data_IF_042647149141
#
_entry.id   IF_042647149141
#
_cell.length_a   1.000
_cell.length_b   1.000
_cell.length_c   1.000
_cell.angle_alpha   90.00
_cell.angle_beta   90.00
_cell.angle_gamma   90.00
#
_symmetry.space_group_name_H-M   'P 1'
#
loop_
_entity.id
_entity.type
_entity.pdbx_description
1 polymer ?
#
# COMPACT_ATOMS: atom_id res chain seq x y z
N UNK A 1 19.94 -46.00 -12.46
CA UNK A 1 18.41 -44.87 -12.43
C UNK A 1 18.70 -43.73 -11.78
N UNK A 2 18.54 -42.30 -12.57
CA UNK A 2 18.74 -40.91 -12.67
C UNK A 2 18.29 -40.62 -11.09
N UNK A 3 19.34 -39.93 -10.37
CA UNK A 3 18.96 -39.58 -9.24
C UNK A 3 18.79 -37.58 -10.14
N UNK A 4 17.42 -37.11 -10.51
CA UNK A 4 17.51 -35.56 -11.24
C UNK A 4 17.49 -35.20 -9.53
N UNK A 5 18.37 -34.00 -9.38
CA UNK A 5 17.69 -32.99 -8.54
C UNK A 5 17.12 -32.09 -8.96
N UNK A 6 15.63 -32.08 -8.58
CA UNK A 6 15.16 -31.04 -8.31
C UNK A 6 15.34 -29.92 -8.05
N UNK A 7 15.60 -29.01 -9.00
CA UNK A 7 16.01 -27.62 -9.08
C UNK A 7 14.92 -26.93 -8.82
N UNK A 8 14.47 -26.96 -6.87
CA UNK A 8 13.36 -25.91 -6.84
C UNK A 8 13.88 -24.04 -6.97
N UNK A 9 14.16 -23.94 -8.31
CA UNK A 9 14.53 -22.52 -8.43
C UNK A 9 12.91 -21.91 -8.64
N UNK A 10 12.58 -21.16 -7.53
CA UNK A 10 11.38 -20.61 -7.59
C UNK A 10 11.63 -19.57 -8.87
N UNK A 11 10.32 -19.84 -9.94
CA UNK A 11 10.46 -18.76 -11.36
C UNK A 11 10.13 -17.10 -11.14
N UNK A 12 11.23 -16.54 -11.71
CA UNK A 12 11.27 -15.48 -11.39
C UNK A 12 9.77 -14.63 -11.85
N UNK A 13 9.17 -15.40 -12.86
CA UNK A 13 7.79 -14.92 -12.91
C UNK A 13 6.99 -15.44 -11.54
N UNK A 14 6.96 -16.20 -10.78
CA UNK A 14 6.47 -16.29 -9.89
C UNK A 14 6.73 -15.28 -8.72
N UNK A 15 8.33 -15.12 -8.19
CA UNK A 15 8.40 -14.09 -7.36
C UNK A 15 7.95 -12.91 -7.68
N UNK A 16 8.10 -12.44 -8.88
CA UNK A 16 7.25 -11.31 -9.02
C UNK A 16 6.09 -11.30 -9.26
N UNK A 17 5.27 -12.02 -9.69
CA UNK A 17 4.10 -11.99 -9.11
C UNK A 17 3.46 -11.62 -7.92
N UNK A 18 4.03 -12.84 -7.29
CA UNK A 18 3.61 -12.46 -5.66
C UNK A 18 4.14 -11.18 -4.89
N UNK A 19 5.35 -10.83 -5.33
CA UNK A 19 5.43 -9.37 -4.87
C UNK A 19 4.61 -8.98 -5.38
N UNK A 20 4.04 -8.15 -6.54
CA UNK A 20 2.89 -7.42 -7.20
C UNK A 20 1.28 -7.59 -6.43
N UNK A 21 1.21 -9.21 -6.29
CA UNK A 21 -0.13 -9.73 -5.51
C UNK A 21 0.04 -9.08 -4.36
N UNK A 22 1.46 -9.26 -3.56
CA UNK A 22 1.42 -8.66 -2.16
C UNK A 22 1.33 -7.15 -1.92
N UNK A 23 1.34 -6.38 -2.60
CA UNK A 23 1.60 -4.80 -2.30
C UNK A 23 0.04 -4.70 -2.97
N UNK A 24 -0.55 -5.31 -3.76
CA UNK A 24 -1.87 -5.00 -4.35
C UNK A 24 -3.27 -5.48 -2.97
N UNK A 25 -2.87 -6.35 -2.57
CA UNK A 25 -3.30 -7.21 -1.05
C UNK A 25 -3.02 -6.03 0.22
N UNK A 26 -1.59 -5.67 0.18
CA UNK A 26 -1.63 -4.27 1.30
C UNK A 26 -2.37 -3.63 0.96
N UNK A 27 -3.05 -2.63 -0.43
CA UNK A 27 -3.47 -1.66 -0.87
C UNK A 27 -4.77 -1.71 -0.57
N UNK A 28 -5.20 -2.74 -0.81
CA UNK A 28 -6.51 -3.39 -0.53
C UNK A 28 -6.89 -3.27 0.76
N UNK A 29 -6.05 -4.13 1.56
CA UNK A 29 -6.41 -4.07 3.09
C UNK A 29 -6.32 -2.45 3.51
N UNK A 30 -5.57 -1.98 3.22
CA UNK A 30 -5.23 -0.73 3.80
C UNK A 30 -6.83 0.04 3.53
N UNK A 31 -7.19 0.07 2.16
CA UNK A 31 -8.48 1.13 1.48
C UNK A 31 -9.54 0.28 2.46
N UNK A 32 -9.59 -1.03 2.63
CA UNK A 32 -11.11 -1.45 3.94
C UNK A 32 -10.38 -0.85 5.56
N UNK A 33 -9.66 -0.64 5.90
CA UNK A 33 -8.72 0.02 7.04
C UNK A 33 -9.61 1.46 7.17
N UNK A 34 -8.84 2.15 6.16
CA UNK A 34 -9.46 3.82 5.86
C UNK A 34 -10.80 3.65 5.94
N UNK A 35 -11.23 3.21 5.22
CA UNK A 35 -12.81 3.01 4.99
C UNK A 35 -13.92 2.73 5.90
N UNK A 36 -13.60 2.03 6.76
CA UNK A 36 -14.08 1.11 7.72
C UNK A 36 -13.61 2.33 9.07
N UNK A 37 -12.82 3.27 9.13
CA UNK A 37 -12.22 4.52 10.15
C UNK A 37 -13.57 5.20 9.53
N UNK A 38 -13.42 5.26 8.62
CA UNK A 38 -14.39 6.18 7.97
C UNK A 38 -15.66 6.46 7.83
N UNK A 39 -16.40 5.64 7.99
CA UNK A 39 -17.88 5.54 7.62
C UNK A 39 -18.43 5.84 8.76
N UNK A 40 -18.05 6.67 10.11
CA UNK A 40 -18.53 7.23 11.13
C UNK A 40 -18.46 8.73 10.47
N UNK A 41 -17.94 8.92 9.29
CA UNK A 41 -17.82 10.18 8.70
C UNK A 41 -18.24 10.64 7.74
N UNK A 42 -19.39 11.72 7.06
CA UNK A 42 -20.05 12.23 5.73
C UNK A 42 -19.23 12.41 4.91
N UNK A 43 -19.63 11.40 3.65
CA UNK A 43 -19.43 11.22 2.47
C UNK A 43 -20.35 11.80 1.23
N UNK A 44 -19.78 12.21 0.12
CA UNK A 44 -20.36 12.69 -1.11
C UNK A 44 -19.50 12.05 -1.71
N UNK A 45 -20.46 11.07 -2.89
CA UNK A 45 -19.74 10.49 -3.35
C UNK A 45 -18.50 9.45 -3.60
N UNK A 46 -18.49 9.13 -2.23
CA UNK A 46 -17.26 7.75 -1.65
C UNK A 46 -15.89 9.05 -1.70
N UNK A 47 -16.07 10.40 -1.55
CA UNK A 47 -15.44 11.56 -1.11
C UNK A 47 -15.44 12.12 0.57
N UNK A 48 -15.19 11.38 1.62
CA UNK A 48 -15.14 12.65 2.35
C UNK A 48 -14.97 13.47 2.73
N UNK A 49 -15.66 14.05 3.69
CA UNK A 49 -16.36 15.70 4.01
C UNK A 49 -14.44 16.29 4.26
N UNK A 50 -14.26 17.37 3.20
CA UNK A 50 -13.07 18.38 3.53
C UNK A 50 -11.61 17.00 2.72
N UNK A 51 -11.93 16.12 2.05
CA UNK A 51 -11.26 15.46 1.53
C UNK A 51 -11.07 15.62 -0.17
N UNK A 52 -9.58 16.09 -0.77
CA UNK A 52 -9.62 16.27 -1.97
C UNK A 52 -9.83 15.33 -3.13
N UNK A 53 -9.88 13.89 -2.36
CA UNK A 53 -10.01 13.05 -3.27
C UNK A 53 -10.43 11.88 -2.86
N UNK A 54 -10.88 11.00 -3.83
CA UNK A 54 -11.34 9.11 -2.88
C UNK A 54 -10.61 8.73 -2.16
N UNK A 55 -10.87 8.19 -1.43
CA UNK A 55 -9.67 7.00 -0.38
C UNK A 55 -9.47 5.81 -1.23
N UNK A 56 -10.10 5.54 -2.12
CA UNK A 56 -9.33 4.37 -3.03
C UNK A 56 -8.27 5.20 -3.69
N UNK A 57 -8.93 6.09 -4.54
CA UNK A 57 -7.86 6.71 -5.28
C UNK A 57 -6.52 7.29 -4.76
N UNK A 58 -6.89 7.80 -3.70
CA UNK A 58 -5.52 8.02 -2.29
C UNK A 58 -4.34 7.10 -2.72
N UNK A 59 -4.83 5.92 -2.34
CA UNK A 59 -3.77 4.52 -1.91
C UNK A 59 -3.35 4.02 -3.06
N UNK A 60 -4.15 3.76 -4.29
CA UNK A 60 -3.83 3.45 -5.63
C UNK A 60 -3.05 3.94 -6.28
N UNK A 61 -3.28 5.35 -6.57
CA UNK A 61 -2.91 6.16 -7.24
C UNK A 61 -1.74 6.78 -6.73
N UNK A 62 -1.68 7.21 -5.46
CA UNK A 62 -0.45 7.42 -4.98
C UNK A 62 0.57 6.99 -3.73
N UNK A 63 -0.11 6.12 -2.72
CA UNK A 63 0.41 5.38 -2.07
C UNK A 63 0.92 4.21 -2.29
N UNK A 64 0.32 3.63 -3.28
CA UNK A 64 1.44 2.62 -3.89
C UNK A 64 2.48 2.58 -4.93
N UNK A 65 2.46 3.38 -5.68
CA UNK A 65 3.40 3.90 -6.29
C UNK A 65 4.90 4.20 -5.20
N UNK A 66 3.80 5.26 -4.16
CA UNK A 66 5.11 5.65 -3.54
C UNK A 66 5.84 4.21 -2.40
N UNK A 67 5.13 3.26 -1.81
CA UNK A 67 5.41 2.08 -1.33
C UNK A 67 6.60 1.26 -2.32
N UNK A 68 6.01 1.15 -3.75
CA UNK A 68 7.34 0.52 -4.58
C UNK A 68 8.56 1.36 -4.49
N UNK A 69 8.70 2.87 -4.73
CA UNK A 69 9.83 3.49 -4.76
C UNK A 69 10.52 3.36 -3.49
N UNK A 70 9.81 3.36 -2.19
CA UNK A 70 10.46 2.83 -1.05
C UNK A 70 11.10 1.78 -0.77
N UNK A 71 10.35 0.68 -1.70
CA UNK A 71 11.44 -0.82 -1.55
C UNK A 71 11.84 -0.70 -2.56
N UNK A 72 12.31 -0.19 -3.47
CA UNK A 72 13.04 0.33 -4.28
C UNK A 72 14.58 1.08 -3.77
N UNK A 73 14.05 2.11 -3.12
CA UNK A 73 15.26 2.98 -2.27
C UNK A 73 15.90 2.11 -1.09
N UNK A 74 15.10 1.06 -0.61
CA UNK A 74 15.83 0.32 0.32
C UNK A 74 16.95 -0.33 -0.35
N UNK A 75 15.83 -1.35 -1.28
CA UNK A 75 16.82 -2.36 -1.94
C UNK A 75 18.18 -1.66 -2.42
N UNK A 76 18.36 -0.42 -2.95
CA UNK A 76 19.81 0.55 -3.19
C UNK A 76 20.57 0.70 -2.60
N UNK A 77 19.85 1.13 -1.36
CA UNK A 77 20.63 1.51 0.64
C UNK A 77 20.96 -0.17 0.40
N UNK A 78 20.65 -1.16 0.32
CA UNK A 78 20.54 -2.39 0.91
C UNK A 78 20.76 -2.27 2.42
N UNK A 79 20.47 -1.69 2.79
CA UNK A 79 20.07 -1.67 4.43
C UNK A 79 19.15 -2.18 4.76
N UNK A 80 19.30 -3.47 6.08
CA UNK A 80 18.45 -4.02 6.92
C UNK A 80 17.86 -3.66 8.22
N UNK A 81 18.61 -2.30 8.02
CA UNK A 81 18.23 -1.83 9.27
C UNK A 81 16.70 -1.21 9.52
N UNK A 82 16.13 -1.66 10.81
CA UNK A 82 14.87 -1.22 10.76
C UNK A 82 14.45 0.18 10.78
N UNK A 83 15.49 0.92 11.38
CA UNK A 83 15.30 2.58 11.16
C UNK A 83 15.56 3.09 10.23
N UNK A 84 16.41 2.55 9.38
CA UNK A 84 16.31 3.00 7.55
C UNK A 84 15.31 2.46 7.22
N UNK A 85 14.60 1.34 7.01
CA UNK A 85 13.18 1.00 6.65
C UNK A 85 12.16 2.44 7.05
N UNK A 86 12.21 2.47 8.24
CA UNK A 86 11.25 3.31 8.66
C UNK A 86 11.51 4.97 8.30
N UNK A 87 12.58 5.69 8.05
CA UNK A 87 12.80 6.89 7.85
C UNK A 87 12.61 6.75 6.41
N UNK A 88 13.17 6.14 5.63
CA UNK A 88 13.04 5.42 3.95
C UNK A 88 11.13 5.84 3.64
N UNK A 89 10.21 5.29 4.22
CA UNK A 89 8.82 5.26 4.15
C UNK A 89 8.24 6.57 4.77
N UNK A 90 8.78 7.22 5.82
CA UNK A 90 7.88 8.09 6.08
C UNK A 90 8.69 9.49 4.76
N UNK A 91 9.68 9.66 4.33
CA UNK A 91 10.31 10.12 3.45
C UNK A 91 9.28 9.54 2.28
N UNK A 92 9.17 9.01 1.67
CA UNK A 92 8.36 8.12 0.75
C UNK A 92 6.99 8.93 1.19
N UNK A 93 6.32 8.60 2.18
CA UNK A 93 5.13 9.06 2.70
C UNK A 93 4.60 10.48 2.51
N UNK A 94 5.74 11.09 3.26
CA UNK A 94 5.41 12.49 3.07
C UNK A 94 5.40 12.87 1.66
N UNK A 95 6.65 12.52 0.80
CA UNK A 95 6.42 12.75 -0.73
C UNK A 95 5.21 12.30 -1.41
N UNK A 96 4.25 11.40 -1.42
CA UNK A 96 3.75 11.18 -1.85
C UNK A 96 2.19 12.18 -1.18
N UNK A 97 2.21 12.16 -0.29
CA UNK A 97 1.18 13.16 0.63
C UNK A 97 1.48 14.73 -0.09
N UNK A 98 3.04 15.60 -0.52
CA UNK A 98 2.86 16.99 -0.83
C UNK A 98 2.66 16.58 -2.65
N UNK A 99 2.80 15.50 -3.07
CA UNK A 99 2.41 14.93 -4.60
C UNK A 99 0.78 15.28 -4.89
N UNK A 100 0.27 14.67 -4.11
CA UNK A 100 -1.01 14.53 -4.09
C UNK A 100 -1.73 16.02 -3.86
N UNK A 101 -1.09 16.83 -2.36
CA UNK A 101 -1.79 17.87 -2.62
C UNK A 101 -1.03 18.79 -3.52
N UNK A 102 0.00 18.88 -4.42
CA UNK A 102 -0.07 19.68 -5.67
C UNK A 102 -0.79 19.27 -6.40
N UNK A 103 -0.89 18.16 -7.13
CA UNK A 103 -2.19 18.41 -7.77
C UNK A 103 -3.60 18.11 -7.83
N UNK A 104 -4.17 18.06 -6.32
CA UNK A 104 -5.70 18.68 -5.91
C UNK A 104 -5.26 19.96 -5.47
N UNK A 105 -4.21 20.83 -5.21
CA UNK A 105 -4.64 22.36 -4.68
C UNK A 105 -4.83 22.31 -3.13
N UNK A 106 -4.42 20.98 -2.40
CA UNK A 106 -5.10 21.18 -1.28
C UNK A 106 -3.18 21.72 -0.07
N UNK A 107 -3.75 21.50 1.42
CA UNK A 107 -2.52 21.89 2.24
C UNK A 107 -1.75 21.09 2.31
N UNK A 108 -0.85 21.31 1.76
CA UNK A 108 0.88 20.76 2.14
C UNK A 108 0.95 20.15 2.72
N UNK A 109 1.29 20.84 4.20
CA UNK A 109 1.27 20.38 5.54
C UNK A 109 0.38 19.09 6.07
N UNK A 110 -1.03 19.38 5.95
CA UNK A 110 -1.82 18.02 6.53
C UNK A 110 -1.55 17.62 5.53
N UNK A 111 -1.57 17.02 4.04
CA UNK A 111 -1.32 16.06 3.08
C UNK A 111 -0.01 15.03 3.21
N UNK A 112 0.66 16.19 3.72
CA UNK A 112 2.12 15.54 3.76
C UNK A 112 2.38 14.96 4.96
N UNK A 113 1.58 15.06 6.36
CA UNK A 113 1.47 14.03 7.49
C UNK A 113 0.38 12.91 6.79
N UNK A 114 -0.66 13.37 5.88
CA UNK A 114 -1.57 12.01 6.19
C UNK A 114 -0.66 11.34 4.89
N UNK A 115 0.35 11.75 4.29
CA UNK A 115 0.85 10.40 3.43
C UNK A 115 2.15 9.81 4.30
N UNK A 116 2.64 10.20 4.88
CA UNK A 116 3.41 9.88 5.93
C UNK A 116 2.54 8.65 6.65
N UNK A 117 1.51 8.58 7.17
CA UNK A 117 0.54 8.00 7.97
C UNK A 117 -0.17 6.49 6.79
N UNK A 118 -0.42 6.92 6.21
CA UNK A 118 -0.72 6.35 5.03
C UNK A 118 -0.05 5.27 4.46
N UNK A 119 1.49 5.84 4.32
CA UNK A 119 2.25 4.75 4.04
C UNK A 119 2.72 4.22 5.12
N UNK A 120 3.06 4.50 6.27
CA UNK A 120 3.40 4.02 7.51
C UNK A 120 2.01 2.28 7.85
N UNK A 121 0.90 2.85 7.29
CA UNK A 121 -0.43 2.16 7.42
C UNK A 121 -0.18 0.72 6.49
N UNK A 122 0.18 1.57 4.81
CA UNK A 122 0.62 0.44 4.07
C UNK A 122 1.80 -0.73 4.50
N UNK A 123 2.62 -0.30 5.46
CA UNK A 123 3.86 -1.09 5.69
C UNK A 123 3.08 -1.79 7.25
N UNK A 124 2.42 -1.94 7.78
CA UNK A 124 1.69 -2.72 9.03
C UNK A 124 0.85 -3.41 8.13
N UNK A 125 0.10 -2.79 7.26
CA UNK A 125 -0.28 -4.18 6.24
C UNK A 125 0.25 -5.38 5.59
N UNK A 126 1.37 -4.71 5.32
CA UNK A 126 2.14 -5.49 4.38
C UNK A 126 2.62 -6.25 5.91
N UNK A 127 2.76 -6.50 6.73
CA UNK A 127 3.85 -7.44 8.13
C UNK A 127 2.11 -8.13 8.33
N UNK A 128 1.12 -7.79 8.24
CA UNK A 128 0.04 -8.73 8.28
C UNK A 128 -0.61 -9.54 7.34
N UNK A 129 -0.27 -8.92 6.06
CA UNK A 129 -0.06 -9.84 4.85
C UNK A 129 0.52 -11.20 4.35
N UNK A 130 2.13 -10.72 4.71
CA UNK A 130 2.99 -11.43 4.53
C UNK A 130 2.82 -12.86 5.88
N UNK A 131 1.88 -12.70 7.20
CA UNK A 131 1.51 -14.18 7.61
C UNK A 131 0.56 -14.99 7.13
N UNK A 132 0.16 -14.53 6.31
CA UNK A 132 -1.01 -15.40 5.55
C UNK A 132 -1.16 -14.99 4.27
N UNK A 133 -0.17 -16.02 3.17
CA UNK A 133 0.22 -16.02 2.27
C UNK A 133 -1.29 -16.52 1.19
N UNK A 134 -1.65 -17.39 2.19
CA UNK A 134 -3.18 -17.73 1.16
C UNK A 134 -4.22 -16.67 0.93
N UNK A 135 -3.94 -15.52 1.73
CA UNK A 135 -5.49 -14.83 1.64
C UNK A 135 -4.80 -13.46 0.63
N UNK A 136 -4.01 -13.67 0.12
CA UNK A 136 -3.71 -12.35 -0.77
C UNK A 136 -4.31 -11.89 -1.58
N UNK A 137 -5.22 -13.00 -2.58
CA UNK A 137 -6.16 -13.11 -3.60
C UNK A 137 -6.67 -12.19 -2.81
N UNK A 138 -7.60 -12.75 -1.44
CA UNK A 138 -8.68 -12.18 -0.81
C UNK A 138 -8.61 -10.92 -0.69
N UNK A 139 -7.75 -10.49 -0.33
CA UNK A 139 -7.09 -9.02 0.59
C UNK A 139 -6.65 -8.14 -0.85
N UNK A 140 -6.16 -8.76 -1.82
CA UNK A 140 -6.24 -7.99 -3.27
C UNK A 140 -7.15 -7.59 -3.82
N UNK A 141 -8.48 -8.32 -3.98
CA UNK A 141 -9.63 -7.95 -5.07
C UNK A 141 -10.58 -8.63 -4.23
N UNK A 142 -10.79 -9.45 -3.67
CA UNK A 142 -12.48 -9.69 -3.15
C UNK A 142 -13.00 -8.73 -1.89
N UNK A 143 -11.74 -8.36 -1.11
CA UNK A 143 -12.50 -7.69 0.25
C UNK A 143 -12.80 -6.01 -0.40
N UNK A 144 -11.22 -5.34 -1.28
CA UNK A 144 -11.96 -4.38 -1.58
C UNK A 144 -13.13 -4.03 -2.42
N UNK A 145 -13.03 -4.86 -3.34
CA UNK A 145 -14.84 -4.80 -4.61
C UNK A 145 -15.78 -5.03 -3.50
N UNK A 146 -15.35 -5.92 -2.14
CA UNK A 146 -16.51 -5.96 -1.58
C UNK A 146 -17.09 -4.96 -1.02
N UNK A 147 -16.16 -4.30 0.09
CA UNK A 147 -16.12 -3.01 0.33
C UNK A 147 -16.71 -1.94 -0.68
N UNK A 148 -15.87 -1.89 -1.59
CA UNK A 148 -16.55 -0.96 -2.89
C UNK A 148 -17.79 -1.23 -3.38
N UNK A 149 -18.69 -2.07 -2.83
CA UNK A 149 -19.93 -2.48 -3.49
C UNK A 149 -20.80 -2.01 -2.24
N UNK A 150 -20.53 -2.44 -0.68
CA UNK A 150 -21.29 -1.95 0.18
C UNK A 150 -21.60 0.02 1.08
N UNK A 151 -20.19 0.60 0.44
CA UNK A 151 -20.03 1.97 0.71
C UNK A 151 -20.98 2.46 -0.48
#
# INVERSE_FOLDING_TARGET
MNKIPDYDIPSVRLTSGMYALTKLACAGLTYVLISLLMLGFPQHNGIPEGWPLSIPYAIYAYGLPAALVADVLLRLLRSTSHIVSLVVYVAAGFGAGLWLAAEQGAELLLWGLAGILGLLLLRVTQLGVERSPLLLPVFALFLPLLCLLLL
#
